data_IF_883926464800
#
_entry.id   IF_883926464800
#
_cell.length_a   1.000
_cell.length_b   1.000
_cell.length_c   1.000
_cell.angle_alpha   90.00
_cell.angle_beta   90.00
_cell.angle_gamma   90.00
#
_symmetry.space_group_name_H-M   'P 1'
#
loop_
_entity.id
_entity.type
_entity.pdbx_description
1 polymer ?
#
# COMPACT_ATOMS: atom_id res chain seq x y z
N UNK A 1 -2.80 -5.76 6.59
CA UNK A 1 -3.48 -4.86 6.02
C UNK A 1 -3.68 -3.16 6.29
N UNK A 2 -3.70 -2.77 7.34
CA UNK A 2 -3.43 -1.73 8.01
C UNK A 2 -2.57 -0.23 6.70
N UNK A 3 -1.16 -0.90 7.22
CA UNK A 3 -0.37 -0.35 6.40
C UNK A 3 -0.14 -0.29 4.73
N UNK A 4 -1.03 -1.39 4.28
CA UNK A 4 -1.51 -1.40 2.31
C UNK A 4 -2.36 -0.42 2.80
N UNK A 5 -3.38 0.13 3.45
CA UNK A 5 -4.12 0.97 3.07
C UNK A 5 -3.35 2.86 3.21
N UNK A 6 -3.09 2.60 4.03
CA UNK A 6 -2.34 4.04 4.39
C UNK A 6 -1.47 4.35 3.03
N UNK A 7 -1.04 3.80 2.42
CA UNK A 7 -0.65 3.88 0.95
C UNK A 7 -1.04 4.39 0.00
N UNK A 8 -2.38 4.34 -0.11
CA UNK A 8 -3.56 4.55 -1.08
C UNK A 8 -3.57 5.83 -1.66
N UNK A 9 -3.69 6.85 -0.04
CA UNK A 9 -3.83 8.07 -0.48
C UNK A 9 -2.46 8.74 -1.76
N UNK A 10 -1.20 8.18 -2.07
CA UNK A 10 -0.07 8.10 -2.22
C UNK A 10 -0.19 7.86 -3.71
N UNK A 11 -1.11 6.94 -4.08
CA UNK A 11 -1.82 6.64 -5.78
C UNK A 11 -2.34 7.58 -5.93
N UNK A 12 -2.95 7.95 -5.11
CA UNK A 12 -4.04 9.17 -5.66
C UNK A 12 -3.18 10.56 -6.25
N UNK A 13 -2.45 11.12 -4.81
CA UNK A 13 -1.37 12.06 -5.25
C UNK A 13 -0.32 11.97 -6.18
N UNK A 14 0.15 10.87 -7.17
CA UNK A 14 0.79 10.40 -8.08
C UNK A 14 0.09 10.57 -9.24
N UNK A 15 -1.36 10.24 -9.35
CA UNK A 15 -2.36 9.91 -10.21
C UNK A 15 -2.69 11.29 -10.95
N UNK A 16 -2.61 12.21 -9.90
CA UNK A 16 -3.47 13.68 -10.31
C UNK A 16 -2.13 14.55 -10.58
N UNK A 17 -1.19 14.19 -10.10
CA UNK A 17 0.39 15.30 -10.36
C UNK A 17 0.41 14.98 -11.99
N UNK A 18 0.63 13.40 -12.09
CA UNK A 18 0.59 13.00 -13.50
C UNK A 18 -0.19 12.00 -13.63
N UNK A 19 -1.23 12.41 -15.10
CA UNK A 19 -2.33 11.63 -14.87
C UNK A 19 -2.06 10.25 -15.86
N UNK A 20 -1.09 10.45 -16.97
CA UNK A 20 -0.18 9.31 -17.79
C UNK A 20 0.37 8.71 -17.05
N UNK A 21 0.92 8.89 -16.06
CA UNK A 21 2.37 8.31 -15.69
C UNK A 21 1.59 6.27 -15.18
N UNK A 22 2.23 5.81 -15.43
CA UNK A 22 2.29 3.85 -15.16
C UNK A 22 2.68 3.63 -13.58
N UNK A 23 1.93 3.29 -12.74
CA UNK A 23 1.77 2.98 -11.28
C UNK A 23 1.92 1.83 -11.00
N UNK A 24 2.83 1.63 -10.85
CA UNK A 24 3.18 -0.06 -10.22
C UNK A 24 3.04 -0.52 -8.99
N UNK A 25 2.53 -1.38 -8.79
CA UNK A 25 2.55 -1.26 -6.43
C UNK A 25 2.36 -2.83 -6.78
N UNK A 26 3.92 -2.82 -5.11
CA UNK A 26 4.56 -4.17 -5.11
C UNK A 26 3.71 -4.53 -4.02
N UNK A 27 3.44 -5.89 -3.57
CA UNK A 27 2.83 -6.28 -1.57
C UNK A 27 2.64 -7.26 -1.99
N UNK A 28 2.22 -7.78 -0.69
CA UNK A 28 2.05 -9.35 -0.40
C UNK A 28 0.72 -9.32 -0.62
N UNK A 29 0.55 -10.62 -1.37
CA UNK A 29 -0.46 -11.47 -1.77
C UNK A 29 -2.19 -11.71 -0.96
N UNK A 30 -1.15 -11.59 0.42
CA UNK A 30 -2.29 -11.66 1.89
C UNK A 30 -3.55 -10.53 1.90
N UNK A 31 -3.09 -9.24 1.59
CA UNK A 31 -4.17 -8.46 1.60
C UNK A 31 -3.97 -7.30 0.12
N UNK A 32 -3.01 -7.61 -0.95
CA UNK A 32 -2.86 -6.81 -1.63
C UNK A 32 -3.84 -6.96 -3.01
N UNK A 33 -4.44 -8.20 -2.84
CA UNK A 33 -5.73 -8.45 -4.00
C UNK A 33 -6.97 -7.13 -3.57
N UNK A 34 -6.89 -6.62 -2.36
CA UNK A 34 -7.63 -5.43 -2.34
C UNK A 34 -7.55 -4.53 -2.95
N UNK A 35 -6.62 -3.97 -3.55
CA UNK A 35 -6.01 -3.00 -4.23
C UNK A 35 -6.62 -3.75 -5.83
N UNK A 36 -6.96 -4.50 -6.59
CA UNK A 36 -7.10 -5.51 -8.01
C UNK A 36 -7.83 -4.26 -8.73
N UNK A 37 -8.76 -2.98 -8.11
CA UNK A 37 -9.52 -2.42 -8.83
C UNK A 37 -9.04 -1.00 -8.64
N UNK A 38 -8.31 -0.90 -8.00
CA UNK A 38 -7.66 0.50 -7.68
C UNK A 38 -7.71 1.27 -8.38
N UNK A 39 -8.62 2.69 -9.23
CA UNK A 39 -8.74 3.25 -9.92
C UNK A 39 -7.08 4.24 -10.68
N UNK A 40 -6.22 4.22 -9.74
CA UNK A 40 -5.05 4.98 -9.48
C UNK A 40 -3.81 3.58 -9.84
N UNK A 41 -4.06 2.31 -9.63
CA UNK A 41 -2.88 1.75 -10.43
C UNK A 41 -3.28 0.70 -11.40
N UNK A 42 -1.82 1.43 -12.04
CA UNK A 42 -2.14 0.14 -13.39
C UNK A 42 -1.64 -1.68 -13.35
N UNK A 43 -0.68 -1.32 -12.72
CA UNK A 43 -0.32 -2.71 -11.72
C UNK A 43 -0.03 -3.20 -10.64
N UNK A 44 -0.35 -4.36 -10.01
CA UNK A 44 -0.32 -5.12 -9.39
C UNK A 44 0.85 -6.11 -9.07
N UNK A 45 1.93 -6.03 -8.24
CA UNK A 45 2.63 -7.34 -8.53
C UNK A 45 2.45 -7.94 -6.77
N UNK A 46 2.12 -8.97 -6.57
CA UNK A 46 1.67 -9.95 -5.73
C UNK A 46 2.46 -11.28 -4.77
N UNK A 47 3.05 -10.72 -4.22
CA UNK A 47 4.00 -11.56 -3.52
C UNK A 47 3.71 -12.89 -2.87
N UNK A 48 3.35 -13.52 -3.39
CA UNK A 48 3.04 -15.05 -2.32
C UNK A 48 3.98 -15.38 -1.40
N UNK A 49 3.95 -15.97 -0.15
CA UNK A 49 4.33 -16.17 0.77
C UNK A 49 4.93 -17.81 -0.06
N UNK A 50 4.14 -18.33 -0.75
CA UNK A 50 5.17 -19.49 -1.22
C UNK A 50 6.11 -19.36 -2.17
N UNK A 51 6.22 -17.86 -2.81
CA UNK A 51 6.42 -17.56 -3.87
C UNK A 51 8.32 -16.91 -2.79
N UNK A 52 8.58 -16.79 -2.19
CA UNK A 52 9.76 -16.20 -1.36
C UNK A 52 10.31 -17.76 -1.50
N UNK A 53 10.34 -18.99 -1.40
CA UNK A 53 10.94 -19.61 -1.25
C UNK A 53 11.37 -20.61 -2.39
N UNK A 54 10.69 -19.45 -3.47
CA UNK A 54 10.84 -20.24 -4.95
C UNK A 54 11.73 -19.04 -5.75
N UNK A 55 13.00 -19.52 -5.72
CA UNK A 55 13.75 -18.45 -6.39
C UNK A 55 13.75 -18.43 -8.30
N UNK A 56 12.84 -19.34 -8.62
CA UNK A 56 12.67 -19.12 -10.11
C UNK A 56 11.51 -18.38 -10.05
N UNK A 57 10.29 -18.32 -9.21
CA UNK A 57 9.47 -17.35 -9.27
C UNK A 57 9.33 -16.39 -9.15
N UNK A 58 10.62 -15.95 -7.95
CA UNK A 58 11.23 -14.60 -7.48
C UNK A 58 12.02 -13.96 -9.05
N UNK A 59 12.59 -14.57 -9.39
CA UNK A 59 13.54 -14.58 -10.62
C UNK A 59 12.43 -13.94 -11.89
N UNK A 60 11.37 -14.68 -12.32
CA UNK A 60 9.87 -14.38 -12.98
C UNK A 60 9.37 -13.25 -12.76
N UNK A 61 9.34 -12.87 -11.63
CA UNK A 61 8.77 -11.59 -11.01
C UNK A 61 9.68 -10.62 -11.12
N UNK A 62 10.89 -10.55 -10.81
CA UNK A 62 12.03 -9.24 -10.89
C UNK A 62 12.10 -9.09 -12.39
N UNK A 63 12.05 -10.11 -13.51
CA UNK A 63 12.24 -9.57 -14.86
C UNK A 63 10.89 -8.85 -15.68
N UNK A 64 9.79 -9.28 -14.49
CA UNK A 64 8.35 -8.70 -14.84
C UNK A 64 8.91 -7.04 -14.67
N UNK A 65 8.80 -7.01 -13.46
CA UNK A 65 8.96 -5.67 -13.08
C UNK A 65 10.32 -4.70 -13.51
N UNK A 66 11.09 -5.61 -14.11
CA UNK A 66 12.27 -4.80 -14.92
C UNK A 66 11.50 -4.46 -16.31
N UNK A 67 11.03 -5.46 -16.98
CA UNK A 67 10.54 -4.70 -18.07
C UNK A 67 9.20 -3.84 -17.99
N UNK A 68 8.86 -3.27 -17.21
CA UNK A 68 7.99 -2.29 -17.22
C UNK A 68 9.17 -0.96 -17.43
N UNK A 69 10.57 -0.97 -17.04
CA UNK A 69 11.29 0.55 -17.18
C UNK A 69 10.88 1.33 -16.29
N UNK A 70 10.59 1.25 -14.95
CA UNK A 70 10.17 2.18 -13.86
C UNK A 70 11.31 3.03 -14.12
N UNK A 71 11.26 4.59 -13.80
CA UNK A 71 12.41 5.67 -13.42
C UNK A 71 12.49 5.63 -12.37
N UNK A 72 11.27 5.60 -11.33
CA UNK A 72 11.48 6.08 -9.95
C UNK A 72 10.88 4.57 -9.20
N UNK A 73 11.45 4.36 -8.12
CA UNK A 73 10.50 4.11 -6.74
C UNK A 73 10.79 4.14 -5.52
N UNK A 74 9.66 4.40 -5.18
CA UNK A 74 9.35 4.80 -3.81
C UNK A 74 8.98 4.11 -2.66
N UNK A 75 9.92 3.98 -1.72
CA UNK A 75 9.63 3.09 -0.16
C UNK A 75 8.52 3.62 0.61
N UNK A 76 7.44 2.52 0.31
CA UNK A 76 6.34 2.53 0.98
C UNK A 76 6.13 2.70 2.62
N UNK A 77 7.16 2.15 3.18
CA UNK A 77 7.56 1.13 4.01
C UNK A 77 7.85 1.97 4.99
N UNK A 78 8.51 3.54 4.97
CA UNK A 78 9.52 4.21 5.58
C UNK A 78 10.76 3.65 6.89
N UNK A 79 11.46 2.93 5.62
CA UNK A 79 12.85 2.18 5.96
C UNK A 79 12.29 0.55 7.03
N UNK A 80 11.15 0.66 7.30
CA UNK A 80 10.80 -0.74 7.99
C UNK A 80 11.11 -2.02 7.14
N UNK A 81 10.23 -2.10 6.08
CA UNK A 81 10.60 -3.09 5.38
C UNK A 81 12.05 -3.59 4.57
N UNK A 82 13.13 -4.62 5.32
CA UNK A 82 13.82 -5.31 4.21
C UNK A 82 14.06 -5.90 3.04
N UNK A 83 12.52 -6.18 3.18
CA UNK A 83 12.11 -6.76 1.94
C UNK A 83 12.18 -5.84 0.53
N UNK A 84 11.12 -5.09 1.34
CA UNK A 84 10.75 -3.78 0.41
C UNK A 84 12.10 -3.14 -0.10
N UNK A 85 13.58 -2.39 0.34
CA UNK A 85 13.84 -1.96 0.35
C UNK A 85 15.11 -2.97 -0.86
N UNK A 86 15.27 -4.21 -0.32
CA UNK A 86 15.80 -5.32 -1.56
C UNK A 86 14.98 -5.33 -2.79
N UNK A 87 13.66 -5.44 -3.05
CA UNK A 87 13.01 -5.13 -4.05
C UNK A 87 13.63 -3.58 -4.87
N UNK A 88 12.87 -2.61 -4.27
CA UNK A 88 13.99 -1.44 -4.84
C UNK A 88 15.67 -2.07 -5.34
N UNK A 89 16.38 -1.99 -4.82
CA UNK A 89 17.29 -2.41 -5.66
C UNK A 89 17.65 -2.92 -6.73
N UNK A 90 16.47 -4.41 -7.05
CA UNK A 90 16.56 -5.47 -7.99
C UNK A 90 15.32 -4.74 -9.11
N UNK A 91 14.53 -3.63 -8.48
CA UNK A 91 13.54 -3.56 -9.84
C UNK A 91 13.95 -2.82 -11.16
N UNK A 92 14.98 -2.32 -10.87
CA UNK A 92 15.67 -1.66 -12.40
C UNK A 92 15.51 -0.21 -12.24
N UNK A 93 14.73 0.54 -11.15
CA UNK A 93 14.22 1.95 -11.36
C UNK A 93 15.65 2.58 -11.22
N UNK A 94 16.07 4.05 -11.90
CA UNK A 94 17.10 4.86 -11.79
C UNK A 94 17.02 5.73 -10.21
N UNK A 95 15.64 6.02 -10.25
CA UNK A 95 15.60 6.75 -8.31
C UNK A 95 15.00 5.67 -7.79
N UNK A 96 15.49 5.58 -6.34
CA UNK A 96 15.25 5.40 -5.58
C UNK A 96 15.02 6.09 -4.37
N UNK A 97 13.78 6.39 -4.18
CA UNK A 97 13.25 7.41 -3.19
C UNK A 97 13.14 6.55 -2.53
N UNK A 98 13.41 7.93 -0.58
CA UNK A 98 13.23 7.19 0.74
C UNK A 98 13.59 8.10 1.57
N UNK A 99 13.13 7.99 2.82
CA UNK A 99 12.97 8.78 3.97
C UNK A 99 14.29 8.80 4.22
N UNK A 100 15.24 10.15 4.37
CA UNK A 100 16.57 10.58 5.03
C UNK A 100 16.35 9.73 6.60
N UNK A 101 17.64 8.92 7.44
CA UNK A 101 17.53 9.09 8.48
C UNK A 101 16.87 7.44 9.11
N UNK A 102 16.26 7.06 7.84
CA UNK A 102 15.83 5.27 7.83
C UNK A 102 16.83 4.95 8.20
N UNK A 103 16.45 3.44 9.09
CA UNK A 103 16.78 2.02 8.60
C UNK A 103 18.17 1.52 7.94
N UNK A 104 17.64 2.25 6.46
CA UNK A 104 17.87 1.67 5.39
C UNK A 104 18.74 2.77 3.85
N UNK A 105 18.47 4.10 4.77
CA UNK A 105 18.89 4.96 3.66
C UNK A 105 20.28 4.82 2.50
N UNK A 106 21.48 4.20 3.11
CA UNK A 106 22.07 4.03 2.32
C UNK A 106 21.79 3.46 1.04
N UNK A 107 20.69 2.87 0.68
CA UNK A 107 20.23 2.08 -0.13
C UNK A 107 19.33 3.01 -1.20
N UNK A 108 19.03 3.76 -0.93
CA UNK A 108 18.32 4.88 -1.60
C UNK A 108 19.31 6.08 -2.33
N UNK A 109 19.08 6.40 -3.37
CA UNK A 109 20.19 7.04 -4.17
C UNK A 109 19.09 8.56 -4.19
N UNK A 110 18.39 8.69 -3.69
CA UNK A 110 17.39 10.06 -3.55
C UNK A 110 16.33 10.06 -2.04
N UNK A 111 17.62 10.18 -0.59
CA UNK A 111 17.41 10.02 0.30
C UNK A 111 16.47 11.75 0.97
N UNK A 112 15.16 11.50 1.16
CA UNK A 112 14.37 12.92 1.62
C UNK A 112 14.19 13.43 2.63
N UNK A 113 14.68 14.90 3.37
CA UNK A 113 14.67 14.82 4.27
C UNK A 113 12.94 14.66 4.41
N UNK A 114 12.22 14.62 5.45
CA UNK A 114 10.95 14.55 6.18
C UNK A 114 10.33 14.57 7.28
N UNK A 115 9.62 16.04 7.83
CA UNK A 115 9.61 17.22 8.97
C UNK A 115 9.44 15.76 10.36
N UNK A 116 9.71 15.91 11.39
CA UNK A 116 9.89 15.15 12.08
C UNK A 116 8.47 15.43 12.98
N UNK A 117 8.25 17.00 12.45
CA UNK A 117 6.46 17.01 12.90
C UNK A 117 5.36 16.00 12.39
N UNK A 118 5.88 15.47 11.34
CA UNK A 118 4.88 14.69 10.46
C UNK A 118 4.66 13.18 11.68
N UNK A 119 4.08 12.93 12.19
CA UNK A 119 3.94 11.74 13.18
C UNK A 119 2.98 10.70 12.27
N UNK A 120 2.16 11.01 11.25
CA UNK A 120 0.94 10.16 10.99
C UNK A 120 1.80 9.29 9.69
N UNK A 121 1.57 8.06 9.29
CA UNK A 121 2.10 7.68 8.60
C UNK A 121 2.32 7.70 6.89
N UNK A 122 0.53 8.49 6.69
CA UNK A 122 0.19 9.18 5.60
C UNK A 122 1.41 10.15 5.37
N UNK A 123 1.21 11.10 6.17
CA UNK A 123 1.98 12.20 6.04
C UNK A 123 3.39 12.57 5.90
N UNK A 124 3.68 10.87 5.94
CA UNK A 124 5.51 11.07 6.04
C UNK A 124 5.57 10.47 4.61
N UNK A 125 5.20 9.56 4.06
CA UNK A 125 5.09 8.91 2.80
C UNK A 125 4.38 9.87 1.99
N UNK A 126 3.57 10.72 1.84
CA UNK A 126 3.25 12.48 1.29
C UNK A 126 4.19 13.19 0.99
N UNK A 127 4.83 13.19 2.61
CA UNK A 127 5.87 14.21 2.45
C UNK A 127 7.15 13.61 1.39
N UNK A 128 7.65 12.55 1.69
CA UNK A 128 8.95 12.10 0.48
C UNK A 128 7.98 12.00 -0.89
N UNK A 129 6.56 12.16 -1.27
CA UNK A 129 6.41 12.11 -2.56
C UNK A 129 6.60 13.98 -2.99
N UNK A 130 6.00 14.74 -2.02
CA UNK A 130 6.16 16.26 -1.72
C UNK A 130 7.72 16.49 -2.24
N UNK A 131 8.70 16.14 -1.54
CA UNK A 131 9.95 16.36 -1.82
C UNK A 131 10.47 16.23 -3.38
N UNK A 132 10.27 15.13 -4.02
CA UNK A 132 10.08 14.74 -5.22
C UNK A 132 8.98 15.73 -6.32
N UNK A 133 8.66 16.97 -5.59
CA UNK A 133 7.72 17.35 -6.60
C UNK A 133 6.30 16.86 -7.11
N UNK A 134 5.71 16.21 -6.13
CA UNK A 134 4.72 15.04 -6.12
C UNK A 134 3.54 15.98 -5.08
N UNK A 135 2.56 16.80 -4.79
CA UNK A 135 2.11 17.69 -4.15
C UNK A 135 0.95 16.44 -3.21
N UNK A 136 0.49 16.48 -2.31
CA UNK A 136 -0.09 15.77 -1.04
C UNK A 136 -1.77 16.25 -2.24
N UNK A 137 -2.46 15.32 -2.06
CA UNK A 137 -4.14 15.24 -2.69
C UNK A 137 -4.76 14.93 -1.66
N UNK A 138 -4.64 14.91 -0.20
CA UNK A 138 -5.37 14.75 1.03
C UNK A 138 -5.12 13.48 1.42
N UNK A 139 -5.65 13.28 2.48
CA UNK A 139 -5.46 11.49 3.38
C UNK A 139 -6.22 10.64 2.96
N UNK A 140 -8.00 10.64 2.06
CA UNK A 140 -8.41 9.99 1.88
C UNK A 140 -8.22 8.74 1.89
N UNK A 141 -8.27 7.34 2.32
CA UNK A 141 -7.66 5.72 1.68
C UNK A 141 -9.31 5.55 1.10
N UNK A 142 -8.99 4.63 -0.12
CA UNK A 142 -9.70 3.90 -0.70
C UNK A 142 -9.56 2.47 -1.42
N UNK A 143 -10.34 1.64 -0.96
CA UNK A 143 -10.52 0.42 -1.24
C UNK A 143 -11.72 0.06 -2.20
N UNK A 144 -10.98 -0.06 -3.45
CA UNK A 144 -12.20 -0.57 -4.34
C UNK A 144 -12.95 -2.05 -3.96
N UNK A 145 -14.60 -1.16 -3.80
CA UNK A 145 -15.57 -2.27 -3.43
C UNK A 145 -16.49 -3.21 -5.06
N UNK A 146 -15.91 -4.39 -5.23
CA UNK A 146 -16.54 -5.03 -6.83
C UNK A 146 -17.80 -5.20 -6.15
N UNK A 147 -18.46 -5.14 -7.40
CA UNK A 147 -20.18 -5.33 -7.51
C UNK A 147 -20.11 -6.61 -6.72
N UNK A 148 -19.63 -7.88 -6.20
CA UNK A 148 -19.72 -8.87 -5.61
C UNK A 148 -19.88 -9.03 -4.68
N UNK A 149 -18.81 -7.79 -3.91
CA UNK A 149 -18.52 -7.09 -2.57
C UNK A 149 -19.78 -6.87 -1.81
N UNK A 150 -20.20 -5.75 -3.02
CA UNK A 150 -21.84 -4.78 -2.30
C UNK A 150 -22.58 -5.70 -2.73
N UNK A 151 -23.03 -6.47 -3.60
CA UNK A 151 -24.07 -7.63 -3.22
C UNK A 151 -23.94 -8.85 -2.25
N UNK A 152 -23.19 -9.04 -1.82
CA UNK A 152 -22.56 -10.09 -0.83
C UNK A 152 -23.01 -9.27 0.23
N UNK A 153 -22.65 -7.66 1.00
CA UNK A 153 -22.96 -7.00 1.73
C UNK A 153 -24.69 -6.76 2.11
N UNK A 154 -25.09 -6.47 1.03
CA UNK A 154 -26.79 -6.41 0.63
C UNK A 154 -27.30 -7.75 0.91
N UNK A 155 -27.19 -8.68 0.95
CA UNK A 155 -27.64 -10.06 1.27
C UNK A 155 -27.58 -10.16 2.38
N UNK A 156 -26.50 -10.43 2.70
CA UNK A 156 -25.77 -10.90 4.50
C UNK A 156 -26.18 -9.38 5.20
N UNK A 157 -26.76 -8.09 4.65
CA UNK A 157 -27.26 -7.54 5.63
C UNK A 157 -28.79 -7.95 5.69
N UNK A 158 -28.98 -8.07 4.73
CA UNK A 158 -30.65 -8.79 4.53
C UNK A 158 -31.08 -9.25 5.49
N UNK A 159 -30.00 -10.97 5.89
CA UNK A 159 -29.91 -12.07 6.78
C UNK A 159 -30.05 -11.05 7.80
N UNK A 160 -29.03 -10.58 8.50
CA UNK A 160 -28.76 -10.29 9.97
C UNK A 160 -30.35 -9.19 10.16
N UNK A 161 -30.88 -8.80 9.15
CA UNK A 161 -32.10 -8.16 9.57
C UNK A 161 -33.15 -8.53 9.73
N UNK A 162 -33.83 -9.93 9.10
CA UNK A 162 -34.78 -10.53 9.40
C UNK A 162 -35.22 -10.74 10.36
N UNK A 163 -34.47 -10.62 11.84
CA UNK A 163 -35.16 -10.92 13.30
C UNK A 163 -35.45 -9.39 13.62
N UNK A 164 -36.03 -8.21 13.16
CA UNK A 164 -36.63 -6.91 13.41
C UNK A 164 -35.38 -6.10 14.37
N UNK A 165 -35.23 -5.04 13.74
CA UNK A 165 -34.62 -3.93 14.50
C UNK A 165 -33.94 -3.00 13.70
N UNK A 166 -34.29 -1.71 14.40
CA UNK A 166 -34.06 -0.27 12.98
C UNK A 166 -32.43 0.26 13.31
N UNK A 167 -31.99 -0.08 14.13
CA UNK A 167 -30.35 -0.56 14.56
C UNK A 167 -29.26 -0.69 14.86
N UNK A 168 -28.37 -0.59 14.23
CA UNK A 168 -26.87 -1.81 14.24
C UNK A 168 -26.01 -0.93 14.65
N UNK A 169 -24.92 -1.65 15.69
CA UNK A 169 -23.93 -1.57 15.99
C UNK A 169 -22.47 -2.39 15.18
N UNK A 170 -21.68 -2.02 14.15
CA UNK A 170 -20.93 -3.07 14.36
C UNK A 170 -19.75 -2.79 14.77
N UNK A 171 -19.55 -3.83 15.61
CA UNK A 171 -18.05 -3.91 16.42
C UNK A 171 -16.93 -4.88 16.14
N UNK A 172 -15.43 -4.43 15.37
CA UNK A 172 -14.59 -5.12 15.08
C UNK A 172 -13.66 -5.38 16.80
N UNK A 173 -13.63 -6.44 17.63
CA UNK A 173 -12.74 -6.75 18.46
C UNK A 173 -11.66 -7.10 17.87
N UNK A 174 -11.39 -7.61 16.64
CA UNK A 174 -10.39 -8.19 16.40
C UNK A 174 -8.34 -7.50 16.48
N UNK A 175 -8.11 -7.98 17.32
CA UNK A 175 -6.89 -7.47 18.15
C UNK A 175 -6.10 -8.57 18.32
N UNK A 176 -4.47 -8.04 18.59
CA UNK A 176 -3.48 -9.15 19.23
C UNK A 176 -3.32 -8.52 19.98
N UNK A 177 -2.71 -9.44 21.75
CA UNK A 177 -1.66 -9.04 22.77
C UNK A 177 -2.59 -8.18 23.39
N UNK A 178 -2.03 -6.90 23.83
CA UNK A 178 -2.60 -6.28 25.15
C UNK A 178 -3.65 -5.36 24.21
N UNK A 179 -3.96 -5.07 22.63
CA UNK A 179 -4.72 -4.70 21.74
C UNK A 179 -6.05 -4.87 22.25
N UNK A 180 -6.61 -6.10 22.91
CA UNK A 180 -7.39 -6.87 23.02
C UNK A 180 -8.39 -5.81 23.68
N UNK A 181 -9.70 -5.79 23.61
CA UNK A 181 -10.44 -5.08 24.92
C UNK A 181 -10.36 -6.28 25.62
N UNK A 182 -10.56 -6.43 26.96
CA UNK A 182 -11.27 -6.88 27.85
C UNK A 182 -12.49 -7.49 27.48
N UNK A 183 -13.19 -8.74 27.86
CA UNK A 183 -14.55 -9.36 27.52
C UNK A 183 -15.32 -8.86 28.98
N UNK A 184 -14.99 -8.27 29.52
CA UNK A 184 -15.29 -7.78 30.83
C UNK A 184 -15.42 -6.13 31.24
#
# INVERSE_FOLDING_TARGET
>A
MGNLLLTTPAFSAIRQRLPGVHIGFLTTEAYGFMLTHHRDIDVLYLQSRRMTWNWLAQLRLIREVRRQNYDMVVDCSQGESFLGVVWMMVCGASYRVGEKGSRHEALFNLAVDVSEAKEHRIERLLAVLEAVGIPSAGFAMHIPLPPSCQQWAVNQWAFWTSSGGTRRIGINLGARGEKRWPLE
#
